data_IF_119375183614
#
_entry.id   IF_119375183614
#
_cell.length_a   1.000
_cell.length_b   1.000
_cell.length_c   1.000
_cell.angle_alpha   90.00
_cell.angle_beta   90.00
_cell.angle_gamma   90.00
#
_symmetry.space_group_name_H-M   'P 1'
#
loop_
_entity.id
_entity.type
_entity.pdbx_description
1 polymer ?
#
# COMPACT_ATOMS: atom_id res chain seq x y z
N UNK A 1 -43.26 23.82 -37.48
CA UNK A 1 -44.25 23.40 -36.25
C UNK A 1 -42.99 21.52 -36.34
N UNK A 2 -42.21 21.75 -36.03
CA UNK A 2 -41.60 20.11 -35.80
C UNK A 2 -41.17 19.84 -34.34
N UNK A 3 -41.57 19.23 -33.95
CA UNK A 3 -41.43 18.69 -32.12
C UNK A 3 -40.08 17.61 -32.31
N UNK A 4 -39.48 17.98 -31.19
CA UNK A 4 -38.13 17.38 -31.14
C UNK A 4 -38.61 15.87 -30.61
N UNK A 5 -38.25 14.20 -31.21
CA UNK A 5 -37.99 13.05 -30.77
C UNK A 5 -37.23 13.26 -29.17
N UNK A 6 -37.41 12.72 -28.16
CA UNK A 6 -37.14 11.72 -27.18
C UNK A 6 -36.58 10.48 -27.49
N UNK A 7 -34.94 10.54 -27.21
CA UNK A 7 -34.41 9.30 -27.29
C UNK A 7 -34.34 8.93 -25.91
N UNK A 8 -34.92 7.60 -25.80
CA UNK A 8 -34.78 6.65 -24.38
C UNK A 8 -33.69 6.25 -23.94
N UNK A 9 -32.95 6.50 -23.31
CA UNK A 9 -31.90 5.96 -22.58
C UNK A 9 -32.44 4.91 -21.83
N UNK A 10 -31.82 3.42 -22.16
CA UNK A 10 -32.05 2.00 -21.64
C UNK A 10 -31.48 1.98 -20.36
N UNK A 11 -31.89 2.56 -19.24
CA UNK A 11 -31.18 1.89 -18.04
C UNK A 11 -31.36 0.25 -17.78
N UNK A 12 -30.43 -0.62 -18.10
CA UNK A 12 -30.35 -1.82 -17.76
C UNK A 12 -29.82 -2.20 -16.97
N UNK A 13 -30.47 -2.23 -15.46
CA UNK A 13 -30.23 -2.63 -14.08
C UNK A 13 -29.89 -4.29 -14.20
N UNK A 14 -28.57 -4.15 -13.90
CA UNK A 14 -28.38 -5.79 -13.43
C UNK A 14 -28.77 -6.20 -12.07
N UNK A 15 -29.52 -7.03 -11.44
CA UNK A 15 -29.76 -7.15 -10.79
C UNK A 15 -28.43 -9.15 -10.42
N UNK A 16 -27.41 -8.34 -9.65
CA UNK A 16 -27.00 -9.32 -9.47
C UNK A 16 -27.60 -9.96 -8.23
N UNK A 17 -27.65 -11.49 -8.95
CA UNK A 17 -28.29 -12.56 -7.90
C UNK A 17 -26.69 -13.07 -6.80
N UNK A 18 -26.72 -12.80 -5.52
CA UNK A 18 -26.11 -13.59 -4.41
C UNK A 18 -26.08 -14.92 -4.43
N UNK A 19 -25.48 -15.63 -4.56
CA UNK A 19 -25.65 -17.07 -4.45
C UNK A 19 -24.85 -17.01 -3.53
N UNK A 20 -25.31 -17.94 -2.33
CA UNK A 20 -25.33 -18.02 -0.87
C UNK A 20 -24.13 -19.38 -0.78
N UNK A 21 -23.09 -19.63 -1.15
CA UNK A 21 -22.46 -20.66 -0.60
C UNK A 21 -21.27 -19.93 0.42
N UNK A 22 -21.35 -20.57 1.54
CA UNK A 22 -20.46 -20.87 2.46
C UNK A 22 -18.97 -21.39 2.20
N UNK A 23 -17.88 -20.73 2.52
CA UNK A 23 -16.31 -21.00 2.51
C UNK A 23 -16.10 -19.82 1.30
N UNK A 24 -16.11 -18.73 1.34
CA UNK A 24 -15.03 -18.15 0.62
C UNK A 24 -14.56 -16.62 0.94
N UNK A 25 -13.55 -16.43 1.07
CA UNK A 25 -13.21 -15.06 1.86
C UNK A 25 -13.27 -14.29 0.45
N UNK A 26 -14.26 -13.23 0.65
CA UNK A 26 -14.37 -12.37 0.00
C UNK A 26 -13.14 -11.12 0.00
N UNK A 27 -12.96 -10.51 -1.01
CA UNK A 27 -12.52 -9.46 -1.03
C UNK A 27 -13.09 -8.53 -1.63
N UNK A 28 -13.11 -7.85 -1.10
CA UNK A 28 -14.90 -6.49 -1.73
C UNK A 28 -13.69 -5.91 -3.18
N UNK A 29 -15.00 -5.93 -3.96
CA UNK A 29 -15.08 -4.85 -5.12
C UNK A 29 -15.09 -3.40 -5.00
N UNK A 30 -13.95 -2.45 -5.39
CA UNK A 30 -14.25 -1.66 -5.57
C UNK A 30 -15.22 -1.06 -6.26
N UNK A 31 -16.74 -0.44 -6.47
CA UNK A 31 -17.29 0.59 -7.38
C UNK A 31 -16.54 1.95 -7.54
N UNK A 32 -16.35 1.59 -8.99
CA UNK A 32 -16.01 3.48 -9.44
C UNK A 32 -17.84 3.58 -9.91
N UNK A 33 -18.41 4.42 -9.73
CA UNK A 33 -19.16 5.09 -10.67
C UNK A 33 -18.85 6.15 -11.22
N UNK A 34 -18.72 5.76 -12.41
CA UNK A 34 -18.83 7.34 -13.52
C UNK A 34 -20.10 8.69 -13.36
N UNK A 35 -19.83 8.94 -13.03
CA UNK A 35 -20.54 10.60 -13.36
C UNK A 35 -20.07 11.21 -14.54
N UNK A 36 -20.80 11.14 -15.84
CA UNK A 36 -20.76 12.19 -16.50
C UNK A 36 -21.12 13.23 -16.80
N UNK A 37 -20.00 14.24 -16.05
CA UNK A 37 -20.72 15.60 -16.54
C UNK A 37 -20.97 16.02 -17.74
N UNK A 38 -22.11 16.76 -18.02
CA UNK A 38 -22.62 17.41 -19.75
C UNK A 38 -21.69 18.79 -19.87
N UNK A 39 -20.50 18.72 -20.71
CA UNK A 39 -20.14 20.22 -20.51
C UNK A 39 -20.85 20.75 -21.56
N UNK A 40 -21.25 22.04 -20.94
CA UNK A 40 -21.74 23.17 -21.65
C UNK A 40 -21.16 23.93 -22.84
N UNK A 41 -21.30 23.95 -24.24
CA UNK A 41 -20.30 24.25 -25.31
C UNK A 41 -20.34 26.22 -24.96
N UNK A 42 -19.74 27.17 -24.54
CA UNK A 42 -19.17 28.32 -25.20
C UNK A 42 -18.32 28.77 -25.92
N UNK A 43 -18.90 28.79 -27.26
CA UNK A 43 -18.93 29.47 -28.39
C UNK A 43 -17.98 30.70 -27.98
N UNK A 44 -16.53 31.09 -28.01
CA UNK A 44 -16.28 32.32 -28.23
C UNK A 44 -15.52 32.80 -29.47
N UNK A 45 -15.85 34.28 -30.38
CA UNK A 45 -14.61 34.22 -31.75
C UNK A 45 -13.62 35.09 -31.19
N UNK A 46 -12.93 34.91 -32.33
CA UNK A 46 -11.80 35.01 -32.49
C UNK A 46 -11.05 36.90 -32.46
N UNK A 47 -10.75 37.02 -31.55
CA UNK A 47 -10.21 38.47 -31.57
C UNK A 47 -8.29 38.85 -31.49
N UNK A 48 -8.11 39.39 -32.21
CA UNK A 48 -7.33 39.53 -33.06
C UNK A 48 -5.67 39.74 -32.11
N UNK A 49 -4.65 39.39 -32.91
CA UNK A 49 -2.82 39.58 -32.45
C UNK A 49 -2.46 40.34 -32.63
N UNK A 50 -2.04 41.04 -31.88
CA UNK A 50 -0.92 42.36 -31.93
C UNK A 50 0.46 41.80 -31.31
N UNK A 51 1.46 41.71 -32.01
CA UNK A 51 3.23 41.61 -31.79
C UNK A 51 3.98 42.68 -31.04
N UNK A 52 4.21 42.56 -29.62
CA UNK A 52 5.26 44.11 -29.67
C UNK A 52 6.45 43.07 -29.71
N UNK A 53 7.78 42.58 -29.80
CA UNK A 53 8.84 42.50 -30.17
C UNK A 53 9.15 43.63 -29.22
N UNK A 54 10.42 42.96 -27.64
CA UNK A 54 10.98 44.06 -27.17
C UNK A 54 12.56 42.79 -26.60
N UNK A 55 13.66 43.34 -28.01
CA UNK A 55 15.03 43.05 -27.38
C UNK A 55 15.72 43.87 -26.79
N UNK A 56 16.23 43.63 -25.42
CA UNK A 56 17.40 44.59 -24.88
C UNK A 56 18.61 43.99 -24.50
N UNK A 57 19.38 43.84 -25.13
CA UNK A 57 20.97 43.44 -24.28
C UNK A 57 21.21 44.54 -23.33
N UNK A 58 21.91 43.45 -22.25
CA UNK A 58 22.79 43.61 -21.22
C UNK A 58 24.00 42.86 -21.17
N UNK A 59 24.91 43.39 -21.89
CA UNK A 59 26.27 42.50 -21.57
C UNK A 59 27.17 43.51 -20.50
N UNK A 60 27.85 42.54 -19.78
CA UNK A 60 29.31 43.03 -18.96
C UNK A 60 28.58 43.67 -17.71
N UNK A 61 29.35 42.71 -16.53
CA UNK A 61 30.99 42.98 -15.60
C UNK A 61 30.97 41.73 -15.00
N UNK A 62 31.45 40.73 -15.06
CA UNK A 62 32.29 39.86 -14.30
C UNK A 62 33.55 40.38 -13.22
N UNK A 63 34.00 40.13 -12.20
CA UNK A 63 35.06 40.09 -11.81
C UNK A 63 35.45 38.39 -11.80
N UNK A 64 36.69 37.99 -12.10
CA UNK A 64 37.34 37.05 -12.07
C UNK A 64 37.72 36.43 -10.90
N UNK A 65 37.28 35.64 -9.87
CA UNK A 65 37.86 35.00 -9.32
C UNK A 65 38.38 33.94 -9.53
N UNK A 66 39.98 33.28 -9.44
CA UNK A 66 40.40 32.78 -10.10
C UNK A 66 40.52 32.19 -8.40
N UNK A 67 39.85 30.53 -8.01
CA UNK A 67 40.20 30.05 -6.86
C UNK A 67 40.34 28.91 -7.43
N UNK A 68 42.07 27.95 -7.64
CA UNK A 68 42.43 26.75 -8.05
C UNK A 68 42.48 25.92 -6.62
N UNK A 69 40.83 25.30 -6.43
CA UNK A 69 41.11 24.19 -6.08
C UNK A 69 40.75 22.84 -6.72
N UNK A 70 41.49 22.06 -6.83
CA UNK A 70 41.64 20.46 -7.69
C UNK A 70 40.85 19.73 -6.69
N UNK A 71 38.98 20.17 -6.26
CA UNK A 71 38.44 19.18 -6.13
C UNK A 71 38.41 17.80 -6.93
N UNK A 72 39.03 16.83 -6.68
CA UNK A 72 39.16 15.24 -7.20
C UNK A 72 37.44 14.95 -6.98
N UNK A 73 36.77 15.34 -7.86
CA UNK A 73 35.42 14.93 -8.20
C UNK A 73 35.33 13.13 -8.17
N UNK A 74 35.76 12.23 -7.08
CA UNK A 74 35.23 10.99 -6.94
C UNK A 74 33.94 10.85 -7.45
N UNK A 75 33.80 10.58 -9.03
CA UNK A 75 32.48 10.19 -9.24
C UNK A 75 32.18 8.43 -9.06
N UNK A 76 31.47 8.80 -7.96
CA UNK A 76 30.97 7.13 -7.82
C UNK A 76 29.81 7.09 -8.78
N UNK A 77 30.21 5.86 -9.47
CA UNK A 77 29.26 5.21 -10.62
C UNK A 77 28.77 4.40 -9.77
N UNK A 78 27.48 5.01 -9.15
CA UNK A 78 26.97 4.14 -8.62
C UNK A 78 26.07 3.61 -9.87
N UNK A 79 25.95 2.30 -9.93
CA UNK A 79 25.14 1.44 -10.62
C UNK A 79 23.56 1.20 -9.50
N UNK A 80 22.75 1.99 -10.52
CA UNK A 80 21.63 2.18 -9.38
C UNK A 80 20.60 1.62 -10.45
N UNK A 81 19.89 0.61 -10.26
CA UNK A 81 18.81 0.39 -10.92
C UNK A 81 17.33 0.27 -10.73
N UNK A 82 17.36 1.60 -9.85
CA UNK A 82 16.00 2.07 -9.63
C UNK A 82 16.11 3.40 -8.95
N UNK A 83 16.18 4.38 -9.88
CA UNK A 83 16.14 5.66 -9.31
C UNK A 83 15.47 5.87 -7.63
N UNK A 84 14.37 5.38 -7.59
CA UNK A 84 13.96 5.26 -5.72
C UNK A 84 14.72 4.26 -4.74
N UNK A 85 15.44 3.46 -4.94
CA UNK A 85 16.76 2.93 -4.18
C UNK A 85 17.25 3.94 -4.05
N UNK A 86 18.14 4.55 -4.81
CA UNK A 86 19.19 5.56 -4.54
C UNK A 86 18.61 6.55 -3.21
N UNK A 87 17.55 7.07 -2.92
CA UNK A 87 17.59 8.02 -1.62
C UNK A 87 16.85 6.86 -0.90
N UNK A 88 17.23 5.57 -0.81
CA UNK A 88 16.68 5.12 0.66
C UNK A 88 17.93 4.86 1.22
N UNK A 89 19.21 4.45 0.30
CA UNK A 89 20.59 4.22 0.44
C UNK A 89 21.01 5.79 1.02
N UNK A 90 20.73 6.84 0.58
CA UNK A 90 20.98 8.05 1.17
C UNK A 90 20.29 8.66 2.20
N UNK A 91 18.99 8.43 2.86
CA UNK A 91 17.96 8.13 3.97
C UNK A 91 19.29 6.90 5.51
N UNK A 92 19.93 6.29 4.70
CA UNK A 92 20.77 5.16 5.85
C UNK A 92 21.82 5.42 6.14
N UNK A 93 22.71 6.53 5.62
CA UNK A 93 23.86 7.46 5.66
C UNK A 93 23.85 8.80 6.65
N UNK A 94 23.34 8.76 7.76
CA UNK A 94 23.47 9.76 8.79
C UNK A 94 24.65 10.51 8.99
N UNK A 95 24.74 11.57 8.40
CA UNK A 95 26.08 11.83 8.27
C UNK A 95 25.32 13.00 10.29
N UNK A 96 24.86 11.97 11.09
CA UNK A 96 24.31 12.91 12.14
C UNK A 96 24.88 11.81 13.05
N UNK A 97 25.32 12.48 14.34
CA UNK A 97 26.12 11.66 15.67
C UNK A 97 24.70 10.80 16.34
N UNK A 98 23.62 11.45 15.51
CA UNK A 98 22.34 10.92 16.18
C UNK A 98 22.36 9.47 16.04
N UNK A 99 22.69 8.66 14.86
CA UNK A 99 22.49 7.00 14.95
C UNK A 99 23.21 6.57 15.72
N UNK A 100 23.73 6.77 16.45
CA UNK A 100 23.97 5.82 17.85
C UNK A 100 23.71 5.51 18.56
N UNK A 101 22.09 6.54 18.91
CA UNK A 101 20.64 6.45 19.60
C UNK A 101 19.59 5.86 18.93
N UNK A 102 19.76 5.67 17.81
CA UNK A 102 19.21 4.29 17.36
C UNK A 102 18.61 3.00 18.00
N UNK A 103 17.88 2.21 18.38
CA UNK A 103 17.68 1.34 18.62
C UNK A 103 18.16 0.03 18.09
N UNK A 104 19.00 -0.93 18.62
CA UNK A 104 19.50 -1.92 18.36
C UNK A 104 19.06 -3.35 18.53
N UNK A 105 18.32 -3.93 17.84
CA UNK A 105 17.91 -5.33 18.11
C UNK A 105 18.38 -6.51 18.29
N UNK A 106 20.02 -6.07 17.69
CA UNK A 106 20.59 -7.17 17.45
C UNK A 106 21.21 -7.92 16.73
N UNK A 107 20.09 -7.91 15.91
CA UNK A 107 19.86 -8.61 14.27
C UNK A 107 20.53 -7.55 13.55
N UNK A 108 21.03 -8.29 12.17
CA UNK A 108 21.65 -7.66 11.03
C UNK A 108 21.10 -7.85 10.14
N UNK A 109 20.55 -7.48 9.56
CA UNK A 109 19.68 -7.86 7.94
C UNK A 109 20.06 -6.19 7.24
N UNK A 110 20.89 -6.41 6.10
CA UNK A 110 21.34 -6.12 5.05
C UNK A 110 20.09 -6.01 4.13
N UNK A 111 19.15 -4.38 3.42
CA UNK A 111 18.49 -4.25 2.73
C UNK A 111 18.77 -5.16 1.60
N UNK A 112 18.20 -5.78 0.62
CA UNK A 112 18.48 -6.65 -0.66
C UNK A 112 18.33 -5.09 -1.97
N UNK A 113 19.33 -5.90 -2.87
CA UNK A 113 19.46 -4.85 -3.85
C UNK A 113 18.04 -4.63 -4.42
N UNK A 114 17.23 -5.74 -4.71
CA UNK A 114 15.65 -4.83 -4.57
C UNK A 114 14.99 -6.19 -3.85
N UNK A 115 13.78 -5.74 -2.58
CA UNK A 115 13.12 -6.68 -2.49
C UNK A 115 12.40 -7.83 -2.98
N UNK A 116 12.22 -8.57 -2.96
CA UNK A 116 11.19 -9.76 -3.47
C UNK A 116 10.78 -10.76 -2.68
N UNK A 117 9.42 -9.85 -2.41
CA UNK A 117 8.94 -11.01 -1.21
C UNK A 117 7.66 -11.89 -1.33
N UNK A 118 7.25 -12.47 -0.07
CA UNK A 118 6.14 -13.42 -0.40
C UNK A 118 5.43 -13.12 1.03
N UNK A 119 4.04 -13.07 1.25
CA UNK A 119 3.51 -13.24 2.75
C UNK A 119 3.52 -14.57 3.15
N UNK A 120 3.04 -14.23 4.46
CA UNK A 120 3.19 -15.44 5.34
C UNK A 120 2.12 -15.12 6.38
N UNK A 121 1.73 -15.92 6.72
CA UNK A 121 0.55 -15.68 7.46
C UNK A 121 0.92 -16.25 9.19
N UNK A 122 0.59 -15.48 9.77
CA UNK A 122 0.62 -16.56 11.60
C UNK A 122 0.96 -17.65 11.60
N UNK A 123 -0.15 -18.51 11.08
CA UNK A 123 0.32 -19.92 11.59
C UNK A 123 0.94 -20.70 10.25
N UNK A 124 1.33 -20.19 9.52
CA UNK A 124 2.14 -20.38 8.17
C UNK A 124 3.54 -20.30 8.91
N UNK A 125 4.27 -19.05 9.51
CA UNK A 125 5.06 -18.77 10.11
C UNK A 125 5.51 -19.58 11.65
N UNK A 126 4.59 -19.66 12.25
CA UNK A 126 4.88 -21.06 13.34
C UNK A 126 4.74 -22.15 12.73
N UNK A 127 3.90 -22.43 11.89
CA UNK A 127 3.71 -23.76 11.49
C UNK A 127 4.64 -24.83 10.30
N UNK A 128 4.74 -26.10 10.35
CA UNK A 128 5.30 -26.59 9.30
C UNK A 128 6.09 -26.18 8.14
N UNK A 129 5.04 -25.22 7.94
CA UNK A 129 4.67 -24.09 6.48
C UNK A 129 5.86 -23.16 6.04
N UNK A 130 6.40 -23.09 7.50
CA UNK A 130 7.83 -21.83 7.59
C UNK A 130 8.72 -22.65 6.72
N UNK A 131 9.02 -23.85 7.10
CA UNK A 131 10.18 -24.46 6.03
C UNK A 131 10.34 -24.58 4.80
N UNK A 132 9.29 -24.85 4.50
CA UNK A 132 8.99 -24.85 2.93
C UNK A 132 8.84 -23.47 2.34
N UNK A 133 8.10 -22.36 2.98
CA UNK A 133 8.47 -21.07 2.08
C UNK A 133 9.42 -20.78 2.57
N UNK A 134 10.56 -20.54 4.01
CA UNK A 134 12.01 -20.64 3.53
C UNK A 134 12.94 -21.02 2.53
N UNK A 135 12.31 -22.74 2.36
CA UNK A 135 13.29 -23.07 1.11
C UNK A 135 12.71 -22.59 0.12
N UNK A 136 11.09 -22.11 -0.83
CA UNK A 136 10.98 -21.81 -1.43
C UNK A 136 11.67 -20.08 -1.78
N UNK A 137 12.07 -19.15 -0.71
CA UNK A 137 12.80 -18.29 -1.12
C UNK A 137 14.79 -18.40 -1.15
N UNK A 138 14.77 -19.46 -0.63
CA UNK A 138 16.35 -19.88 -0.53
C UNK A 138 16.69 -20.40 -2.28
N UNK A 139 15.81 -21.00 -2.64
CA UNK A 139 15.93 -21.59 -3.50
C UNK A 139 15.69 -21.02 -5.24
N UNK A 140 15.37 -19.55 -4.51
CA UNK A 140 14.65 -19.17 -6.21
C UNK A 140 15.47 -17.16 -5.89
N UNK A 141 15.29 -16.31 -6.64
CA UNK A 141 15.50 -15.21 -6.36
C UNK A 141 14.93 -14.17 -5.37
N UNK A 142 13.55 -14.60 -4.95
CA UNK A 142 12.99 -14.36 -3.87
C UNK A 142 14.04 -13.93 -2.70
N UNK A 143 13.89 -12.89 -1.70
CA UNK A 143 14.89 -12.52 -0.74
C UNK A 143 14.19 -11.83 0.58
N UNK A 144 12.72 -12.07 0.91
CA UNK A 144 12.20 -11.06 1.86
C UNK A 144 10.72 -12.19 2.47
N UNK A 145 10.80 -11.89 3.28
CA UNK A 145 9.09 -12.48 3.82
C UNK A 145 8.02 -11.26 4.87
N UNK A 146 6.94 -10.95 4.20
CA UNK A 146 6.10 -10.24 4.99
C UNK A 146 4.99 -11.23 5.71
N UNK A 147 5.23 -11.62 7.14
CA UNK A 147 5.03 -12.07 8.12
C UNK A 147 3.78 -10.98 8.47
N UNK A 148 2.48 -11.73 9.15
CA UNK A 148 1.60 -11.03 9.71
C UNK A 148 2.26 -10.91 11.50
N UNK A 149 1.95 -9.70 12.04
CA UNK A 149 2.24 -9.51 13.27
C UNK A 149 0.93 -9.09 13.68
N UNK A 150 -0.01 -8.25 13.25
CA UNK A 150 -1.46 -8.52 13.90
C UNK A 150 -2.30 -8.56 12.36
N UNK A 151 -3.19 -9.56 12.63
CA UNK A 151 -3.80 -10.32 11.45
C UNK A 151 -4.99 -9.61 11.54
N UNK A 152 -6.01 -9.90 10.16
CA UNK A 152 -7.18 -9.32 9.88
C UNK A 152 -8.34 -8.91 10.96
N UNK A 153 -8.37 -9.58 11.73
CA UNK A 153 -9.36 -10.01 12.96
C UNK A 153 -8.97 -8.93 14.22
N UNK A 154 -7.67 -8.69 14.11
CA UNK A 154 -6.67 -7.66 15.51
C UNK A 154 -6.16 -8.31 16.18
N UNK A 155 -5.74 -9.85 16.06
CA UNK A 155 -5.16 -10.75 16.85
C UNK A 155 -3.49 -10.24 16.47
N UNK A 156 -2.41 -10.56 17.48
CA UNK A 156 -1.25 -10.72 17.39
C UNK A 156 -1.18 -12.14 16.98
N UNK A 157 -0.18 -12.18 16.07
CA UNK A 157 0.19 -13.84 15.27
C UNK A 157 1.33 -14.86 16.47
N UNK A 158 1.77 -13.61 17.92
CA UNK A 158 2.30 -14.05 18.38
C UNK A 158 1.65 -13.62 20.50
N UNK A 159 2.96 -14.13 21.39
CA UNK A 159 2.60 -14.34 22.46
C UNK A 159 3.57 -12.76 22.73
N UNK A 160 2.83 -11.90 23.53
CA UNK A 160 3.58 -10.70 23.26
C UNK A 160 4.02 -10.77 25.25
N UNK A 161 3.49 -11.45 25.86
CA UNK A 161 4.17 -11.91 27.42
C UNK A 161 2.68 -11.24 28.29
N UNK A 162 3.03 -12.23 29.22
CA UNK A 162 2.05 -12.01 29.98
C UNK A 162 1.29 -10.32 30.87
N UNK A 163 2.55 -9.68 31.23
CA UNK A 163 2.86 -8.57 31.64
C UNK A 163 2.30 -7.69 29.96
N UNK A 164 2.40 -7.94 28.95
CA UNK A 164 1.67 -6.95 28.11
C UNK A 164 0.58 -6.54 27.86
N UNK A 165 0.08 -5.52 28.14
CA UNK A 165 -1.15 -4.29 27.41
C UNK A 165 -2.08 -5.30 26.48
N UNK A 166 -1.04 -6.12 25.55
CA UNK A 166 -1.79 -6.68 24.43
C UNK A 166 -1.95 -8.65 24.85
N UNK A 167 -1.59 -9.01 26.42
CA UNK A 167 -1.70 -10.09 26.23
C UNK A 167 -2.90 -10.91 25.80
N UNK A 168 -4.09 -10.00 25.38
CA UNK A 168 -5.39 -10.97 25.86
C UNK A 168 -5.67 -10.97 24.30
N UNK A 169 -4.75 -10.48 23.66
CA UNK A 169 -5.50 -10.57 21.40
C UNK A 169 -3.92 -11.50 20.99
N UNK A 170 -3.09 -11.93 21.84
CA UNK A 170 -2.20 -12.75 21.96
C UNK A 170 -2.47 -13.79 21.23
N UNK A 171 -2.49 -14.44 19.85
CA UNK A 171 -2.83 -16.09 19.35
C UNK A 171 -1.32 -16.65 19.12
N UNK A 172 -1.23 -17.49 20.16
CA UNK A 172 0.41 -18.42 19.99
C UNK A 172 0.61 -19.52 18.94
N UNK A 173 0.35 -18.50 17.24
CA UNK A 173 1.07 -19.34 16.35
C UNK A 173 2.45 -19.34 16.05
N UNK A 174 2.79 -18.29 16.56
CA UNK A 174 4.88 -18.61 16.11
C UNK A 174 4.81 -18.26 18.05
N UNK A 175 5.82 -19.41 18.26
CA UNK A 175 6.07 -19.60 19.92
C UNK A 175 7.07 -18.76 19.92
N UNK A 176 8.10 -18.35 19.41
CA UNK A 176 9.36 -17.95 19.27
C UNK A 176 9.57 -16.88 18.42
N UNK A 177 8.82 -15.89 18.28
CA UNK A 177 9.07 -14.35 16.87
C UNK A 177 10.77 -13.83 16.84
N UNK A 178 11.37 -13.91 18.28
CA UNK A 178 12.91 -13.34 18.11
C UNK A 178 13.64 -15.27 17.23
N UNK A 179 13.37 -16.07 17.51
CA UNK A 179 14.00 -17.37 16.65
C UNK A 179 13.61 -17.21 15.65
N UNK A 180 12.27 -17.27 15.29
CA UNK A 180 11.89 -16.83 14.00
C UNK A 180 12.99 -16.18 13.28
N UNK A 181 13.26 -14.88 13.49
CA UNK A 181 14.05 -13.87 12.91
C UNK A 181 15.33 -13.65 13.30
N UNK A 182 16.16 -14.74 13.98
CA UNK A 182 17.47 -14.94 13.83
C UNK A 182 17.64 -16.21 12.53
N UNK A 183 16.37 -17.04 12.48
CA UNK A 183 16.13 -18.21 11.58
C UNK A 183 16.82 -16.99 10.13
N UNK A 184 15.48 -16.09 9.86
CA UNK A 184 15.99 -15.81 9.00
C UNK A 184 16.86 -14.95 8.40
N UNK A 185 17.81 -14.08 9.45
CA UNK A 185 19.26 -13.34 9.50
C UNK A 185 19.64 -14.89 9.02
N UNK A 186 19.66 -15.83 9.61
CA UNK A 186 20.95 -16.84 9.24
C UNK A 186 20.91 -16.98 7.87
N UNK A 187 19.53 -17.23 7.15
CA UNK A 187 19.32 -17.02 5.90
C UNK A 187 19.51 -16.15 4.89
N UNK A 188 19.45 -14.84 5.45
CA UNK A 188 19.67 -13.38 4.79
C UNK A 188 18.38 -13.13 4.14
N UNK A 189 17.14 -13.75 4.48
CA UNK A 189 16.07 -12.95 4.18
C UNK A 189 15.36 -12.30 4.80
N UNK A 190 15.01 -10.83 4.53
CA UNK A 190 14.76 -9.98 5.05
C UNK A 190 13.34 -9.97 5.09
N UNK A 191 12.83 -9.40 6.69
CA UNK A 191 11.75 -9.60 7.78
C UNK A 191 10.79 -8.09 7.44
N UNK A 192 9.76 -8.82 7.16
CA UNK A 192 9.21 -7.37 7.15
C UNK A 192 7.41 -7.85 7.69
N UNK A 193 7.30 -6.86 8.99
CA UNK A 193 6.31 -7.22 9.37
C UNK A 193 5.49 -6.37 9.54
N UNK A 194 4.29 -7.44 8.92
CA UNK A 194 2.38 -6.66 8.74
C UNK A 194 1.64 -6.75 9.90
N UNK A 195 0.53 -5.59 9.79
CA UNK A 195 0.24 -4.91 11.25
C UNK A 195 -1.01 -4.36 10.00
N UNK A 196 -2.19 -4.96 10.04
CA UNK A 196 -3.32 -4.27 9.93
C UNK A 196 -4.32 -3.43 10.89
N UNK A 197 -3.93 -2.28 10.75
CA UNK A 197 -4.68 -1.14 11.46
C UNK A 197 -5.99 -0.88 11.61
N UNK A 198 -6.27 -0.74 10.92
CA UNK A 198 -8.11 0.02 10.78
C UNK A 198 -9.25 -0.64 10.93
N UNK A 199 -8.90 -1.94 10.31
CA UNK A 199 -9.78 -3.18 10.55
C UNK A 199 -9.24 -3.90 11.56
N UNK A 200 -10.18 -3.70 12.71
CA UNK A 200 -9.92 -4.90 14.17
C UNK A 200 -11.32 -4.68 14.68
N UNK A 201 -11.09 -6.17 14.73
CA UNK A 201 -12.35 -6.40 15.24
C UNK A 201 -12.62 -6.56 16.83
N UNK A 202 -11.33 -6.77 17.28
CA UNK A 202 -10.54 -7.23 18.66
C UNK A 202 -10.83 -5.62 19.30
N UNK A 203 -10.13 -5.20 19.13
CA UNK A 203 -10.37 -3.48 19.53
C UNK A 203 -11.43 -3.12 19.53
N UNK A 204 -12.72 -3.05 18.28
CA UNK A 204 -14.05 -2.49 18.29
C UNK A 204 -14.76 -3.42 19.36
N UNK A 205 -14.33 -4.20 19.47
CA UNK A 205 -15.69 -5.02 20.30
C UNK A 205 -14.92 -4.36 22.01
N UNK A 206 -14.03 -4.39 22.54
CA UNK A 206 -13.18 -3.77 23.55
C UNK A 206 -13.38 -2.17 23.75
N UNK A 207 -13.46 -1.90 22.69
CA UNK A 207 -13.13 0.05 23.12
C UNK A 207 -14.71 0.37 21.40
N UNK A 208 -15.66 -0.04 22.26
CA UNK A 208 -16.62 0.33 20.85
C UNK A 208 -16.91 2.23 20.76
N UNK A 209 -16.28 2.66 21.33
CA UNK A 209 -16.28 4.16 21.79
C UNK A 209 -15.23 4.60 20.54
N UNK A 210 -14.43 4.02 20.10
CA UNK A 210 -13.22 4.22 19.26
C UNK A 210 -13.70 3.26 17.67
N UNK A 211 -14.76 2.84 17.73
CA UNK A 211 -15.57 2.47 16.09
C UNK A 211 -16.65 3.22 15.49
N UNK A 212 -16.97 2.29 14.58
CA UNK A 212 -18.19 3.12 13.88
C UNK A 212 -19.48 2.48 14.88
N UNK A 213 -20.49 2.52 14.85
CA UNK A 213 -21.58 2.19 15.75
C UNK A 213 -22.63 2.53 14.52
N UNK A 214 -23.62 1.30 14.08
CA UNK A 214 -24.70 1.60 14.16
C UNK A 214 -26.07 0.90 14.67
N UNK A 215 -27.37 1.96 14.78
CA UNK A 215 -28.30 1.49 15.44
C UNK A 215 -28.26 1.48 17.25
N UNK A 216 -26.88 2.15 17.79
CA UNK A 216 -26.43 1.65 19.05
C UNK A 216 -25.72 0.53 19.48
N UNK A 217 -24.92 -0.14 18.09
CA UNK A 217 -24.20 -1.18 18.38
C UNK A 217 -23.23 -1.18 17.65
N UNK A 218 -22.06 -1.61 17.56
CA UNK A 218 -20.84 -2.10 16.77
C UNK A 218 -21.29 -2.10 15.30
N UNK A 219 -20.94 -1.58 14.21
CA UNK A 219 -20.96 -1.99 12.90
C UNK A 219 -20.47 -2.86 12.22
N UNK A 220 -20.55 -3.98 11.67
CA UNK A 220 -19.86 -4.60 11.15
C UNK A 220 -20.16 -4.39 9.50
N UNK A 221 -19.33 -4.89 8.77
CA UNK A 221 -19.27 -5.25 7.35
C UNK A 221 -20.03 -6.39 7.11
N UNK A 222 -20.77 -7.12 5.72
CA UNK A 222 -20.84 -8.17 5.26
C UNK A 222 -20.26 -9.31 5.92
N UNK A 223 -19.31 -9.57 6.01
CA UNK A 223 -18.50 -10.36 6.59
C UNK A 223 -17.97 -10.97 8.10
N UNK A 224 -18.92 -9.83 8.96
CA UNK A 224 -19.04 -9.52 10.02
C UNK A 224 -18.28 -9.07 10.91
N UNK A 225 -16.75 -8.06 9.85
CA UNK A 225 -15.74 -7.77 10.22
C UNK A 225 -16.15 -6.23 10.77
N UNK A 226 -15.18 -5.81 11.99
CA UNK A 226 -15.66 -4.72 12.39
C UNK A 226 -14.22 -3.73 11.91
N UNK A 227 -14.16 -2.11 12.13
CA UNK A 227 -13.20 -0.92 11.90
C UNK A 227 -13.10 -0.77 13.23
N UNK A 228 -12.22 0.21 13.65
CA UNK A 228 -11.55 1.10 14.51
C UNK A 228 -11.45 2.32 13.67
N UNK A 229 -11.96 3.94 14.52
CA UNK A 229 -12.08 4.71 13.87
C UNK A 229 -10.62 5.49 13.26
N UNK A 230 -10.27 6.13 12.59
CA UNK A 230 -9.20 6.48 11.83
C UNK A 230 -8.93 7.99 12.45
N UNK A 231 -9.79 8.36 12.70
CA UNK A 231 -9.85 10.26 12.99
C UNK A 231 -9.42 9.53 14.91
N UNK A 232 -9.51 9.01 15.55
CA UNK A 232 -9.15 8.80 16.63
C UNK A 232 -7.84 8.19 17.26
N UNK A 233 -6.98 9.08 18.10
CA UNK A 233 -5.29 8.84 18.18
C UNK A 233 -5.19 7.86 19.04
N UNK A 234 -5.85 7.94 19.87
CA UNK A 234 -5.52 6.43 20.98
C UNK A 234 -5.84 5.47 19.71
N UNK A 235 -6.49 5.18 18.70
CA UNK A 235 -6.13 3.78 17.39
C UNK A 235 -4.80 3.91 16.90
N UNK A 236 -4.27 5.16 16.65
CA UNK A 236 -3.06 5.31 16.24
C UNK A 236 -2.05 5.16 16.49
N UNK A 237 -2.21 5.29 18.25
CA UNK A 237 -1.22 5.16 19.29
C UNK A 237 -1.00 3.48 19.40
N UNK A 238 -2.11 3.23 20.13
CA UNK A 238 -2.42 1.15 19.83
C UNK A 238 -1.73 0.77 18.64
N UNK A 239 -1.85 0.87 17.30
CA UNK A 239 -1.24 0.14 16.22
C UNK A 239 0.58 0.87 16.07
N UNK A 240 0.81 1.65 16.77
CA UNK A 240 2.10 1.95 16.49
C UNK A 240 2.82 1.55 17.72
N UNK A 241 2.41 1.45 18.83
CA UNK A 241 2.97 0.52 19.85
C UNK A 241 3.28 -0.76 19.30
N UNK A 242 2.28 -1.50 19.00
CA UNK A 242 2.79 -2.90 18.08
C UNK A 242 3.35 -3.05 17.32
N UNK A 243 3.44 -1.90 16.21
CA UNK A 243 4.56 -1.88 15.29
C UNK A 243 5.94 -1.58 16.19
N UNK A 244 6.12 -0.89 17.08
CA UNK A 244 7.34 -0.87 18.35
C UNK A 244 7.55 -1.87 18.64
N UNK A 245 6.77 -3.36 19.33
CA UNK A 245 6.94 -4.51 20.01
C UNK A 245 7.69 -5.29 18.22
N UNK A 246 7.25 -5.38 17.27
CA UNK A 246 7.58 -5.64 16.01
C UNK A 246 9.43 -5.19 15.96
N UNK A 247 9.28 -4.35 15.69
CA UNK A 247 10.73 -3.72 15.81
C UNK A 247 11.90 -4.18 16.81
N UNK A 248 11.46 -4.02 17.56
CA UNK A 248 12.37 -4.43 18.81
C UNK A 248 12.09 -5.89 19.23
N UNK A 249 11.40 -6.82 18.55
CA UNK A 249 11.52 -8.07 17.82
C UNK A 249 13.06 -8.00 17.22
N UNK A 250 12.52 -7.44 16.11
CA UNK A 250 13.92 -7.11 15.02
C UNK A 250 14.26 -7.18 13.38
N UNK A 251 12.11 -6.93 13.38
CA UNK A 251 12.24 -6.65 12.05
C UNK A 251 12.37 -5.00 11.53
N UNK A 252 12.89 -5.30 10.15
CA UNK A 252 13.36 -3.67 9.34
C UNK A 252 12.42 -3.40 8.63
N UNK A 253 11.12 -3.74 8.20
CA UNK A 253 10.28 -2.74 7.44
C UNK A 253 8.95 -3.16 8.94
N UNK A 254 8.44 -1.94 8.80
CA UNK A 254 6.75 -2.27 9.49
C UNK A 254 6.30 -1.69 8.44
N UNK A 255 4.99 -2.52 8.52
CA UNK A 255 4.12 -2.87 7.06
C UNK A 255 3.05 -2.65 7.44
N UNK A 256 2.10 -0.98 7.32
CA UNK A 256 0.81 -0.43 7.59
C UNK A 256 -0.05 -1.45 6.55
N UNK A 257 -0.89 -2.31 6.51
CA UNK A 257 -1.78 -2.65 5.57
C UNK A 257 -3.63 -2.35 6.51
N UNK A 258 -4.74 -1.82 5.44
CA UNK A 258 -6.11 -1.33 5.91
C UNK A 258 -5.60 -0.09 7.01
N UNK A 259 -4.48 1.29 6.01
CA UNK A 259 -4.69 2.50 5.88
C UNK A 259 -5.71 3.09 5.43
N UNK A 260 -6.77 2.71 5.72
CA UNK A 260 -8.11 3.29 5.53
C UNK A 260 -9.42 3.28 6.11
N UNK A 261 -10.38 4.12 5.69
CA UNK A 261 -11.68 3.91 5.97
C UNK A 261 -12.45 2.93 5.78
N UNK A 262 -13.35 2.16 6.39
CA UNK A 262 -14.57 0.86 5.39
C UNK A 262 -15.06 1.58 4.41
N UNK A 263 -14.75 0.46 3.26
CA UNK A 263 -15.18 0.45 1.72
C UNK A 263 -16.40 1.27 1.43
N UNK A 264 -16.86 2.31 0.71
CA UNK A 264 -18.04 2.91 0.89
C UNK A 264 -18.63 3.65 1.75
N UNK A 265 -17.52 3.74 2.58
CA UNK A 265 -17.76 4.89 3.60
C UNK A 265 -18.22 6.02 3.18
N UNK A 266 -18.11 6.80 2.38
CA UNK A 266 -19.05 8.17 1.93
C UNK A 266 -20.24 7.88 1.39
N UNK A 267 -20.93 6.40 1.36
CA UNK A 267 -22.27 6.42 1.67
C UNK A 267 -22.86 5.97 2.76
N UNK A 268 -21.92 5.47 3.92
CA UNK A 268 -22.53 5.51 5.44
C UNK A 268 -22.14 6.48 6.12
N UNK A 269 -20.96 7.38 5.41
CA UNK A 269 -20.42 8.46 6.74
C UNK A 269 -21.59 9.39 7.61
N UNK A 270 -22.95 9.49 6.93
CA UNK A 270 -24.25 10.22 7.82
C UNK A 270 -25.20 9.24 8.48
N UNK A 271 -24.85 7.79 8.14
CA UNK A 271 -25.84 6.69 8.94
C UNK A 271 -25.08 6.28 10.24
N UNK A 272 -23.88 6.58 9.81
CA UNK A 272 -22.93 5.60 11.10
C UNK A 272 -22.81 6.94 12.32
N UNK A 273 -22.48 6.26 13.80
CA UNK A 273 -21.73 7.14 14.89
C UNK A 273 -21.07 6.65 15.02
N UNK A 274 -20.42 8.21 14.94
CA UNK A 274 -18.53 8.10 15.39
C UNK A 274 -18.15 8.92 15.47
N UNK A 275 -16.97 9.78 16.22
CA UNK A 275 -16.37 10.27 16.98
C UNK A 275 -15.54 11.23 15.36
N UNK A 276 -15.65 12.69 15.25
CA UNK A 276 -14.48 12.90 13.83
C UNK A 276 -13.24 13.45 14.70
N UNK A 277 -12.84 13.25 16.30
CA UNK A 277 -11.88 13.74 17.18
C UNK A 277 -11.63 15.38 16.50
N UNK A 278 -10.33 15.46 16.59
CA UNK A 278 -9.50 16.90 16.32
C UNK A 278 -9.63 17.17 15.13
N UNK A 279 -10.87 16.47 14.01
CA UNK A 279 -11.26 17.19 13.08
C UNK A 279 -12.76 17.63 13.05
N UNK A 280 -13.80 17.47 13.80
CA UNK A 280 -14.27 17.73 13.80
C UNK A 280 -14.79 19.31 13.68
N UNK A 281 -13.74 20.32 14.11
CA UNK A 281 -14.12 21.69 13.71
C UNK A 281 -13.11 22.14 12.99
N UNK A 282 -12.63 21.34 12.07
CA UNK A 282 -11.82 21.70 10.74
C UNK A 282 -12.86 22.44 9.61
N UNK A 283 -12.78 23.30 8.91
CA UNK A 283 -13.24 23.55 7.70
C UNK A 283 -12.80 22.97 6.70
N UNK A 284 -13.03 21.60 6.82
CA UNK A 284 -13.17 20.85 5.32
C UNK A 284 -14.23 20.03 5.58
N UNK A 285 -14.49 19.88 3.88
CA UNK A 285 -15.75 18.44 3.90
C UNK A 285 -14.67 17.51 4.26
N UNK A 286 -16.05 16.05 4.52
CA UNK A 286 -16.02 15.08 4.93
C UNK A 286 -15.09 14.10 4.31
N UNK A 287 -14.47 14.31 2.80
CA UNK A 287 -13.71 13.53 2.21
C UNK A 287 -12.09 13.83 2.53
N UNK A 288 -11.91 15.40 2.60
CA UNK A 288 -10.82 16.17 3.06
C UNK A 288 -10.27 16.16 4.38
N UNK A 289 -11.40 15.43 5.20
CA UNK A 289 -11.02 15.20 6.50
C UNK A 289 -10.86 13.89 6.44
N UNK A 290 -11.43 12.98 6.31
CA UNK A 290 -10.80 11.34 6.06
C UNK A 290 -9.35 11.11 5.64
N UNK A 291 -9.03 12.01 4.07
CA UNK A 291 -7.70 11.85 3.96
C UNK A 291 -6.78 12.91 4.64
N UNK A 292 -6.80 13.57 4.99
CA UNK A 292 -6.17 14.01 6.30
C UNK A 292 -5.88 13.44 7.87
N UNK A 293 -6.97 12.90 7.95
CA UNK A 293 -6.88 11.66 8.99
C UNK A 293 -5.93 10.52 8.81
N UNK A 294 -5.92 10.17 7.54
CA UNK A 294 -5.53 8.64 6.96
C UNK A 294 -3.83 9.23 6.94
N UNK A 295 -3.58 10.08 5.83
CA UNK A 295 -2.67 11.03 6.13
C UNK A 295 -1.80 11.24 7.33
N UNK A 296 -1.94 11.78 8.35
CA UNK A 296 -2.07 12.31 9.65
C UNK A 296 -1.32 11.13 10.51
N UNK A 297 -2.04 9.83 10.09
CA UNK A 297 -1.82 8.62 10.90
C UNK A 297 -0.48 8.28 10.21
N UNK A 298 -0.14 8.09 9.18
CA UNK A 298 0.98 7.58 8.46
C UNK A 298 2.22 8.79 9.10
N UNK A 299 2.47 9.87 9.09
CA UNK A 299 3.19 10.98 8.87
C UNK A 299 3.25 10.97 11.03
N UNK A 300 1.96 10.41 11.73
CA UNK A 300 2.89 10.39 13.03
C UNK A 300 3.48 8.80 12.92
N UNK A 301 2.75 8.01 12.44
CA UNK A 301 3.84 6.64 12.76
C UNK A 301 5.09 6.37 12.15
N UNK A 302 5.90 7.45 11.51
CA UNK A 302 6.87 7.89 10.54
C UNK A 302 7.45 8.23 11.73
N UNK A 303 7.12 9.26 12.42
CA UNK A 303 8.11 10.11 13.26
C UNK A 303 7.95 8.88 14.93
N UNK A 304 6.71 8.47 15.18
CA UNK A 304 7.31 7.56 16.01
C UNK A 304 8.01 6.14 15.73
N UNK A 305 8.38 5.90 15.06
CA UNK A 305 8.86 4.61 14.28
C UNK A 305 10.50 4.89 14.31
N UNK A 306 10.95 6.79 13.87
CA UNK A 306 12.16 6.81 13.84
C UNK A 306 13.63 6.39 14.56
N UNK A 307 13.13 6.13 15.61
CA UNK A 307 14.22 5.64 17.02
C UNK A 307 14.32 4.23 16.61
N UNK A 308 13.23 3.73 16.03
CA UNK A 308 13.95 2.29 15.48
C UNK A 308 14.47 1.68 14.59
N UNK A 309 14.83 2.57 13.67
CA UNK A 309 16.00 2.09 12.88
C UNK A 309 15.30 1.71 11.77
N UNK A 310 13.94 1.34 11.66
CA UNK A 310 13.15 0.87 10.63
C UNK A 310 12.57 1.34 9.02
N UNK A 311 12.16 0.54 8.65
CA UNK A 311 11.64 0.96 7.12
C UNK A 311 10.01 1.40 7.51
N UNK A 312 9.60 2.06 6.93
CA UNK A 312 7.88 2.42 6.74
C UNK A 312 7.16 2.01 5.76
N UNK A 313 6.60 1.28 5.66
CA UNK A 313 6.10 0.83 4.45
C UNK A 313 4.03 0.88 4.36
N UNK A 314 3.44 1.31 3.41
CA UNK A 314 2.10 1.20 3.34
C UNK A 314 1.25 0.74 2.30
N UNK A 315 0.24 -0.53 2.61
CA UNK A 315 -0.21 -1.06 1.52
C UNK A 315 -1.90 0.10 1.21
N UNK A 316 -1.84 -0.09 -0.03
CA UNK A 316 -2.50 0.88 -0.65
C UNK A 316 -3.43 0.11 -1.80
N UNK A 317 -4.75 0.55 -1.89
CA UNK A 317 -5.50 0.03 -3.42
C UNK A 317 -4.80 0.84 -4.31
N UNK A 318 -4.63 0.19 -5.08
CA UNK A 318 -3.75 0.74 -6.35
C UNK A 318 -4.43 1.48 -7.51
N UNK A 319 -5.84 1.85 -7.13
CA UNK A 319 -6.70 2.55 -7.90
C UNK A 319 -6.63 3.56 -6.98
N UNK A 320 -6.12 4.11 -5.79
CA UNK A 320 -6.01 5.13 -5.09
C UNK A 320 -4.62 6.22 -6.08
N UNK A 321 -3.69 5.28 -6.65
CA UNK A 321 -2.75 6.11 -7.79
C UNK A 321 -3.43 6.85 -8.83
N UNK A 322 -4.74 5.77 -9.16
CA UNK A 322 -5.40 6.46 -11.03
C UNK A 322 -6.42 7.85 -10.44
N UNK A 323 -6.95 7.98 -9.26
CA UNK A 323 -7.54 8.99 -8.84
C UNK A 323 -6.93 10.07 -8.38
N UNK A 324 -7.67 11.27 -7.72
CA UNK A 324 -6.92 12.71 -7.15
C UNK A 324 -6.83 12.03 -6.22
N UNK A 325 -8.21 11.22 -5.53
CA UNK A 325 -7.96 11.02 -3.96
C UNK A 325 -9.17 9.51 -4.24
N UNK A 326 -9.00 8.82 -2.84
CA UNK A 326 -10.00 7.61 -2.43
C UNK A 326 -11.06 8.17 -1.78
N UNK A 327 -12.87 8.89 -1.96
CA UNK A 327 -13.17 9.65 -1.05
C UNK A 327 -13.76 8.80 0.32
N UNK A 328 -13.93 7.78 -0.08
CA UNK A 328 -15.00 6.73 0.89
C UNK A 328 -13.46 6.54 1.50
N UNK A 329 -12.67 5.88 1.12
CA UNK A 329 -11.74 4.89 1.85
C UNK A 329 -10.08 6.18 2.99
N UNK A 330 -10.44 7.21 2.41
CA UNK A 330 -9.70 8.53 2.78
C UNK A 330 -7.99 8.11 2.16
N UNK A 331 -7.89 7.48 1.20
CA UNK A 331 -6.75 7.38 0.18
C UNK A 331 -6.76 8.59 -0.62
N UNK A 332 -5.06 8.96 -0.36
CA UNK A 332 -4.68 9.86 -1.38
C UNK A 332 -3.40 9.46 -1.89
N UNK A 333 -2.86 8.88 -2.92
CA UNK A 333 -1.74 8.37 -2.97
C UNK A 333 -0.67 9.10 -2.69
N UNK A 334 -0.69 10.31 -3.21
CA UNK A 334 0.70 11.20 -3.11
C UNK A 334 0.80 11.77 -1.91
N UNK A 335 0.24 12.16 -1.14
CA UNK A 335 0.22 12.26 0.38
C UNK A 335 0.50 11.04 1.45
N UNK A 336 0.65 9.91 1.08
CA UNK A 336 0.61 8.85 1.95
C UNK A 336 2.28 8.59 1.40
N UNK A 337 2.15 7.86 0.26
CA UNK A 337 3.79 8.42 -0.64
C UNK A 337 4.56 9.11 0.09
N UNK A 338 4.37 10.55 0.46
CA UNK A 338 5.58 11.65 1.19
C UNK A 338 5.36 11.26 2.40
N UNK A 339 5.24 10.59 2.76
CA UNK A 339 5.31 10.02 4.34
C UNK A 339 5.85 8.83 4.61
N UNK A 340 6.06 7.99 3.70
CA UNK A 340 6.49 6.44 3.95
C UNK A 340 8.01 6.18 3.01
N UNK A 341 8.83 5.40 3.52
CA UNK A 341 9.95 4.74 2.68
C UNK A 341 9.92 3.78 2.06
N UNK A 342 8.74 3.14 1.78
CA UNK A 342 7.97 1.96 0.68
C UNK A 342 6.54 2.30 0.66
N UNK A 343 6.18 2.08 -0.67
CA UNK A 343 4.54 2.65 -1.19
C UNK A 343 4.15 1.02 -2.10
N UNK A 344 3.06 0.32 -1.55
CA UNK A 344 3.05 -0.95 -1.50
C UNK A 344 1.26 -0.97 -1.90
N UNK A 345 1.55 -0.61 -3.46
CA UNK A 345 0.52 -0.83 -3.97
C UNK A 345 -0.49 -2.52 -4.23
N UNK A 346 -1.46 -2.45 -3.65
CA UNK A 346 -2.63 -3.37 -4.63
C UNK A 346 -2.65 -3.65 -5.60
N UNK A 347 -2.03 -4.45 -6.99
CA UNK A 347 -2.48 -4.09 -8.01
C UNK A 347 -2.84 -5.49 -8.39
N UNK A 348 -3.43 -6.41 -7.83
CA UNK A 348 -4.28 -7.79 -8.05
C UNK A 348 -5.08 -7.72 -9.15
N UNK A 349 -4.84 -8.10 -10.48
CA UNK A 349 -5.70 -8.11 -11.59
C UNK A 349 -7.03 -8.48 -11.23
N UNK A 350 -7.54 -9.76 -10.64
CA UNK A 350 -8.94 -10.01 -9.79
C UNK A 350 -9.88 -8.79 -9.17
N UNK A 351 -8.90 -7.84 -8.76
CA UNK A 351 -9.74 -6.45 -7.93
C UNK A 351 -9.73 -5.31 -8.67
N UNK A 352 -10.04 -5.51 -10.38
CA UNK A 352 -10.18 -4.25 -11.54
C UNK A 352 -11.16 -5.16 -12.35
N UNK A 353 -12.16 -3.86 -12.25
CA UNK A 353 -13.58 -3.96 -12.92
C UNK A 353 -12.12 -3.72 -14.46
N UNK A 354 -13.66 -3.71 -15.36
CA UNK A 354 -12.98 -3.10 -16.77
C UNK A 354 -12.16 -1.73 -16.41
N UNK A 355 -11.00 -1.27 -16.61
CA UNK A 355 -10.01 -0.14 -16.11
C UNK A 355 -8.56 -0.11 -17.47
N UNK A 356 -8.05 0.75 -17.99
CA UNK A 356 -7.12 1.10 -19.12
C UNK A 356 -7.27 0.11 -20.26
N UNK A 357 -8.97 0.51 -20.38
CA UNK A 357 -9.57 -0.32 -21.62
C UNK A 357 -9.21 -1.98 -21.98
N UNK A 358 -8.85 -2.41 -20.15
CA UNK A 358 -9.04 -3.45 -20.43
C UNK A 358 -10.03 -4.33 -20.02
N UNK A 359 -11.04 -4.75 -20.64
CA UNK A 359 -12.43 -5.48 -20.21
C UNK A 359 -12.85 -6.55 -18.98
N UNK A 360 -11.94 -7.17 -19.23
CA UNK A 360 -10.57 -8.50 -18.09
C UNK A 360 -9.77 -8.18 -17.75
N UNK A 361 -9.03 -7.61 -16.69
CA UNK A 361 -8.22 -7.08 -16.09
C UNK A 361 -7.39 -8.93 -15.30
N UNK A 362 -8.52 -9.81 -15.18
CA UNK A 362 -7.84 -10.88 -14.34
C UNK A 362 -7.01 -11.91 -15.47
N UNK A 363 -7.85 -11.79 -16.80
CA UNK A 363 -7.04 -12.28 -17.78
C UNK A 363 -6.24 -11.47 -19.06
N UNK A 364 -5.67 -11.08 -18.38
CA UNK A 364 -4.78 -9.87 -19.20
C UNK A 364 -3.76 -9.13 -17.76
N UNK A 365 -3.07 -10.00 -17.23
CA UNK A 365 -2.49 -9.63 -15.55
C UNK A 365 -0.91 -8.62 -16.41
N UNK A 366 -0.11 -8.83 -17.43
CA UNK A 366 0.93 -8.27 -17.91
C UNK A 366 0.61 -6.84 -18.53
N UNK A 367 -0.96 -6.54 -19.03
CA UNK A 367 -1.17 -5.30 -19.56
C UNK A 367 -2.14 -4.19 -18.44
N UNK A 368 -2.50 -5.11 -17.35
CA UNK A 368 -3.10 -4.22 -16.51
C UNK A 368 -1.85 -3.83 -16.05
N UNK A 369 -0.80 -4.08 -15.32
CA UNK A 369 -0.01 -3.99 -14.30
C UNK A 369 1.08 -2.78 -15.55
N UNK A 370 1.40 -3.51 -16.61
CA UNK A 370 1.90 -2.48 -17.66
C UNK A 370 1.10 -0.74 -17.48
N UNK A 371 0.10 -0.84 -17.68
CA UNK A 371 -0.70 0.46 -17.67
C UNK A 371 -0.61 1.37 -16.13
N UNK A 372 -0.57 -0.01 -14.89
CA UNK A 372 -0.53 0.99 -13.89
C UNK A 372 0.76 1.29 -13.59
N UNK A 373 1.57 0.80 -13.91
CA UNK A 373 2.96 1.06 -13.33
C UNK A 373 3.27 2.41 -14.13
N UNK A 374 2.77 2.96 -15.39
CA UNK A 374 2.53 4.05 -15.88
C UNK A 374 2.25 5.54 -15.13
N UNK A 375 1.26 4.89 -14.37
CA UNK A 375 0.44 6.43 -13.30
C UNK A 375 1.32 6.44 -12.38
N UNK A 376 1.40 4.95 -11.56
CA UNK A 376 2.16 5.38 -10.32
C UNK A 376 3.49 6.10 -10.62
N UNK A 377 4.49 5.91 -11.69
CA UNK A 377 5.83 6.37 -11.75
C UNK A 377 5.01 7.94 -11.97
N UNK A 378 4.17 8.19 -12.99
CA UNK A 378 4.03 9.48 -12.88
C UNK A 378 4.08 10.20 -11.90
N UNK A 379 2.59 9.50 -10.72
CA UNK A 379 2.59 10.36 -9.61
C UNK A 379 3.98 10.29 -8.50
N UNK A 380 4.68 9.55 -8.64
CA UNK A 380 5.80 9.20 -7.50
C UNK A 380 6.71 9.96 -8.32
N UNK A 381 7.37 10.21 -9.45
CA UNK A 381 7.78 11.60 -10.42
C UNK A 381 7.82 12.61 -9.87
N UNK A 382 6.13 13.03 -9.39
CA UNK A 382 6.04 14.65 -8.76
C UNK A 382 6.54 14.84 -8.01
N UNK A 383 6.75 13.96 -6.90
CA UNK A 383 7.32 13.76 -5.10
C UNK A 383 8.46 13.99 -5.16
N UNK A 384 8.81 15.54 -4.29
CA UNK A 384 10.64 15.79 -4.19
C UNK A 384 10.71 14.45 -3.31
N UNK A 385 10.42 13.87 -2.54
CA UNK A 385 10.85 12.65 -2.10
C UNK A 385 10.40 11.20 -2.52
N UNK A 386 10.51 11.01 -3.10
CA UNK A 386 9.48 9.47 -3.99
C UNK A 386 10.03 8.44 -2.96
N UNK A 387 9.04 7.48 -2.14
CA UNK A 387 9.32 6.48 -1.76
C UNK A 387 9.38 5.26 -2.47
N UNK A 388 10.28 4.14 -2.24
CA UNK A 388 10.19 3.43 -3.03
C UNK A 388 8.92 2.31 -3.39
N UNK A 389 8.63 1.81 -4.41
CA UNK A 389 7.48 1.57 -5.15
C UNK A 389 8.15 -0.26 -4.97
N UNK A 390 7.15 -0.91 -4.18
CA UNK A 390 6.74 -2.45 -4.15
C UNK A 390 5.97 -2.80 -4.06
N UNK A 391 4.47 -2.76 -5.27
CA UNK A 391 3.58 -3.35 -5.63
C UNK A 391 3.10 -5.04 -5.18
N UNK A 392 2.40 -5.13 -4.58
CA UNK A 392 1.79 -6.52 -4.22
C UNK A 392 1.04 -6.85 -6.09
N UNK A 393 1.36 -8.29 -6.06
CA UNK A 393 1.14 -8.90 -7.32
C UNK A 393 0.17 -10.31 -6.55
N UNK A 394 -0.30 -10.70 -7.81
CA UNK A 394 -1.36 -11.89 -7.75
C UNK A 394 -0.59 -13.28 -7.99
N UNK A 395 -0.73 -14.16 -6.91
CA UNK A 395 -0.22 -15.63 -7.16
C UNK A 395 -1.80 -16.28 -6.59
N UNK A 396 -2.97 -16.24 -6.90
CA UNK A 396 -4.09 -17.01 -6.69
C UNK A 396 -5.10 -16.74 -7.63
N UNK A 397 -6.01 -17.98 -7.71
CA UNK A 397 -7.31 -18.15 -8.62
C UNK A 397 -8.66 -17.06 -8.17
N UNK A 398 -9.21 -16.60 -8.79
CA UNK A 398 -10.20 -15.61 -8.65
C UNK A 398 -11.60 -16.15 -9.40
N UNK A 399 -12.45 -17.19 -8.38
CA UNK A 399 -13.13 -18.33 -9.02
C UNK A 399 -14.77 -17.74 -8.84
N UNK A 400 -14.33 -16.51 -8.47
CA UNK A 400 -15.98 -15.59 -8.11
C UNK A 400 -16.10 -14.52 -8.91
N UNK A 401 -15.01 -14.43 -10.09
CA UNK A 401 -15.21 -13.53 -11.10
C UNK A 401 -15.89 -13.90 -12.30
N UNK A 402 -16.69 -12.99 -13.13
CA UNK A 402 -16.87 -13.24 -14.31
C UNK A 402 -17.95 -14.93 -14.34
N UNK A 403 -18.97 -14.91 -13.76
CA UNK A 403 -20.13 -15.71 -13.61
C UNK A 403 -20.42 -16.21 -14.35
N UNK A 404 -20.51 -17.25 -14.66
CA UNK A 404 -20.57 -18.09 -16.61
C UNK A 404 -19.67 -18.27 -17.07
N UNK A 405 -18.25 -17.63 -16.83
CA UNK A 405 -16.68 -17.89 -17.59
C UNK A 405 -16.01 -18.67 -17.04
N UNK A 406 -15.44 -19.67 -17.52
CA UNK A 406 -14.06 -20.43 -16.62
C UNK A 406 -13.01 -19.28 -15.92
N UNK A 407 -12.76 -19.86 -15.25
CA UNK A 407 -12.30 -19.42 -14.05
C UNK A 407 -10.82 -19.05 -14.73
N UNK A 408 -9.78 -17.90 -14.83
CA UNK A 408 -8.34 -17.58 -15.13
C UNK A 408 -7.24 -18.56 -14.25
N UNK A 409 -6.63 -19.27 -14.91
CA UNK A 409 -5.70 -19.96 -14.09
C UNK A 409 -4.27 -19.08 -13.71
N UNK A 410 -4.31 -19.18 -12.87
CA UNK A 410 -3.00 -18.04 -12.00
C UNK A 410 -1.88 -18.97 -12.01
N UNK A 411 -1.12 -19.55 -13.16
CA UNK A 411 0.19 -20.58 -13.28
C UNK A 411 1.61 -19.47 -13.14
N UNK A 412 2.71 -19.85 -13.59
CA UNK A 412 4.11 -19.25 -13.64
C UNK A 412 3.72 -18.12 -14.95
N UNK A 413 3.05 -18.22 -15.82
CA UNK A 413 2.85 -17.43 -16.82
C UNK A 413 2.39 -16.09 -16.16
N UNK A 414 1.19 -16.29 -15.24
CA UNK A 414 0.63 -14.76 -15.34
C UNK A 414 1.49 -14.39 -13.85
N UNK A 415 2.32 -15.13 -12.87
CA UNK A 415 3.07 -14.17 -12.25
C UNK A 415 4.06 -13.79 -13.27
N UNK A 416 5.15 -14.40 -13.73
CA UNK A 416 5.78 -13.62 -14.45
C UNK A 416 5.35 -12.75 -15.54
N UNK A 417 3.83 -13.15 -16.22
CA UNK A 417 3.69 -11.48 -16.77
C UNK A 417 3.28 -10.66 -16.43
N UNK A 418 3.22 -10.21 -14.31
CA UNK A 418 3.01 -9.13 -13.32
C UNK A 418 4.74 -8.81 -13.34
N UNK A 419 5.31 -9.80 -13.19
CA UNK A 419 6.97 -8.93 -12.93
C UNK A 419 7.41 -8.76 -13.89
N UNK A 420 7.20 -9.16 -15.46
CA UNK A 420 8.03 -8.95 -16.37
C UNK A 420 7.54 -7.09 -16.57
N UNK A 421 5.98 -6.84 -16.25
CA UNK A 421 5.59 -5.22 -16.30
C UNK A 421 5.88 -4.49 -15.27
N UNK A 422 6.44 -4.90 -14.42
CA UNK A 422 6.98 -4.18 -13.71
C UNK A 422 8.62 -3.80 -13.71
N UNK A 423 8.86 -4.74 -14.34
CA UNK A 423 10.53 -4.73 -14.16
C UNK A 423 10.60 -3.93 -15.82
N UNK A 424 9.89 -3.90 -16.76
CA UNK A 424 9.90 -3.21 -18.64
C UNK A 424 9.51 -1.98 -17.48
N UNK A 425 8.81 -1.16 -16.78
CA UNK A 425 8.32 -0.26 -15.94
C UNK A 425 9.25 0.25 -14.80
N UNK A 426 10.36 -0.25 -14.88
CA UNK A 426 11.59 0.33 -13.78
C UNK A 426 10.97 -0.17 -12.25
N UNK A 427 10.17 -1.22 -12.31
CA UNK A 427 10.33 -1.29 -11.07
C UNK A 427 10.74 -3.36 -10.89
N UNK A 428 11.67 -2.84 -9.79
CA UNK A 428 12.15 -4.14 -9.62
C UNK A 428 11.96 -4.82 -8.32
N UNK A 429 11.11 -4.11 -7.46
CA UNK A 429 11.04 -4.69 -6.21
C UNK A 429 9.22 -4.78 -5.97
N UNK A 430 9.01 -6.03 -5.59
CA UNK A 430 7.83 -6.71 -5.59
C UNK A 430 7.12 -7.52 -4.55
N UNK A 431 6.08 -7.87 -3.90
CA UNK A 431 5.68 -8.96 -2.90
C UNK A 431 4.28 -9.60 -3.62
N UNK A 432 3.96 -10.55 -3.34
CA UNK A 432 3.77 -11.89 -3.81
C UNK A 432 2.49 -12.46 -3.01
N UNK A 433 1.37 -11.97 -3.07
CA UNK A 433 0.11 -12.29 -2.52
C UNK A 433 -0.74 -13.84 -2.50
N UNK A 434 -0.62 -14.73 -1.95
CA UNK A 434 -1.28 -15.75 -1.97
C UNK A 434 -2.31 -15.91 -0.38
N UNK A 435 -2.98 -15.86 -0.11
CA UNK A 435 -3.61 -16.19 1.16
C UNK A 435 -3.87 -17.24 1.91
N UNK A 436 -3.30 -18.34 1.03
CA UNK A 436 -3.40 -19.81 1.47
C UNK A 436 -1.60 -20.17 1.78
N UNK A 437 -0.79 -19.16 1.67
CA UNK A 437 0.84 -19.29 1.00
C UNK A 437 1.17 -20.60 0.16
N UNK A 438 0.58 -20.57 -0.89
CA UNK A 438 0.51 -21.96 -1.52
C UNK A 438 1.08 -21.29 -2.85
N UNK A 439 2.81 -21.04 -3.02
CA UNK A 439 2.98 -19.94 -4.14
C UNK A 439 3.27 -21.50 -5.68
N UNK A 440 2.80 -20.40 -6.64
CA UNK A 440 3.37 -20.84 -7.80
C UNK A 440 4.88 -21.46 -8.24
N UNK A 441 4.56 -23.04 -8.41
CA UNK A 441 6.24 -23.77 -8.88
C UNK A 441 6.96 -22.95 -9.70
N UNK A 442 7.98 -22.85 -10.10
CA UNK A 442 8.90 -22.67 -11.24
C UNK A 442 9.09 -21.35 -12.22
N UNK A 443 8.50 -20.19 -10.42
CA UNK A 443 8.55 -18.64 -11.34
C UNK A 443 9.64 -18.73 -11.50
N UNK A 444 10.07 -17.81 -12.45
CA UNK A 444 11.26 -16.21 -12.84
C UNK A 444 10.80 -15.32 -11.66
N UNK A 445 11.66 -15.45 -11.07
CA UNK A 445 11.58 -14.00 -10.42
C UNK A 445 12.69 -12.77 -10.41
N UNK A 446 13.49 -13.15 -12.01
CA UNK A 446 14.80 -12.46 -11.97
C UNK A 446 13.79 -11.34 -12.81
N UNK A 447 14.52 -10.15 -12.06
CA UNK A 447 14.37 -8.60 -13.10
C UNK A 447 15.18 -8.38 -14.69
N UNK A 448 14.05 -8.34 -15.28
CA UNK A 448 14.39 -8.37 -16.59
C UNK A 448 15.56 -7.27 -16.96
N UNK A 449 16.72 -7.53 -17.88
CA UNK A 449 17.62 -6.54 -18.04
C UNK A 449 17.16 -5.65 -19.60
#
# INVERSE_FOLDING_TARGET
MNKPRRVKANNRLYKLKLCNDKNVSDMDLAYVSEEVGAGTEHHMRPGKMVFTLFMALILSFLPQFIVNGEEETKSLTVKSHSPFQVQLEQRNLPENPIARFLYDSGLQFEYPEAVRGIYVTGPSAGGSRFEELRKLVKDTELNSMVVDIKEDHGNLTFDPGDDSPYADIGENYIDDLRAKLETLEKDGIYPIARIVVFKDTELAEKRPDLSFKENGSIWKNGRDEAFVNPFMKEVWDYNIEIAKLAAEAGFKDIQFDYVRFPEGFEKRDKSLQYSEGDYADLDMNNVQKRVKAVTDFVAHAKEELAYYNVDLSVDIFGYSATIPEAPGIGQNFSKISSNVDVISSMIYPSHWTSYFDIPFPDKEPYKLVKEYVKVENERLGELKNAPVSRPWIQDFEAPWLYSGEPVTEYGKAEVEAQIRALNEGGVNEFLIWNPSNKYTKNVDYTPLD
#
